data_IF_630736730839
#
_entry.id   IF_630736730839
#
_cell.length_a   1.000
_cell.length_b   1.000
_cell.length_c   1.000
_cell.angle_alpha   90.00
_cell.angle_beta   90.00
_cell.angle_gamma   90.00
#
_symmetry.space_group_name_H-M   'P 1'
#
loop_
_entity.id
_entity.type
_entity.pdbx_description
1 polymer ?
#
# COMPACT_ATOMS: atom_id res chain seq x y z
N UNK A 1 -11.10 0.37 -2.60
CA UNK A 1 -10.47 1.44 -2.28
C UNK A 1 -8.71 1.38 -1.44
N UNK A 2 -7.88 1.00 -1.77
CA UNK A 2 -6.66 0.45 -1.09
C UNK A 2 -6.17 2.29 -0.61
N UNK A 3 -5.52 2.05 0.73
CA UNK A 3 -5.27 3.31 1.66
C UNK A 3 -3.91 2.90 1.87
N UNK A 4 -2.38 3.80 0.56
CA UNK A 4 -0.98 3.28 1.22
C UNK A 4 -0.76 3.46 2.17
N UNK A 5 -1.29 4.98 2.96
CA UNK A 5 -0.72 4.96 4.10
C UNK A 5 -2.41 4.81 4.77
N UNK A 6 -2.24 3.75 5.63
CA UNK A 6 -3.11 3.15 6.40
C UNK A 6 -3.23 4.17 7.70
N UNK A 7 -4.74 4.41 7.51
CA UNK A 7 -5.82 5.18 8.75
C UNK A 7 -5.03 5.11 10.41
N UNK A 8 -4.58 3.57 10.90
CA UNK A 8 -4.19 3.56 12.04
C UNK A 8 -2.89 4.08 11.72
N UNK A 9 -2.33 4.78 10.97
CA UNK A 9 -0.63 5.14 10.61
C UNK A 9 -0.89 6.63 11.41
N UNK A 10 -2.05 7.13 10.92
CA UNK A 10 -2.00 8.77 10.76
C UNK A 10 -1.69 9.35 11.83
N UNK A 11 -2.08 9.19 12.95
CA UNK A 11 -1.99 8.74 14.67
C UNK A 11 -0.80 9.22 14.98
N UNK A 12 0.24 8.39 14.31
CA UNK A 12 1.67 7.83 15.02
C UNK A 12 2.80 8.89 14.45
N UNK A 13 3.94 9.45 15.39
CA UNK A 13 4.91 10.33 15.49
C UNK A 13 5.40 10.20 14.14
N UNK A 14 5.48 9.48 13.70
CA UNK A 14 7.36 8.83 12.40
C UNK A 14 5.83 9.70 11.80
N UNK A 15 4.67 9.25 11.02
CA UNK A 15 4.02 9.15 9.61
C UNK A 15 3.79 10.93 9.63
N UNK A 16 2.86 11.43 10.97
CA UNK A 16 2.86 12.93 11.22
C UNK A 16 4.28 14.00 11.12
N UNK A 17 5.62 13.33 11.30
CA UNK A 17 6.64 13.86 11.18
C UNK A 17 7.43 13.95 9.48
N UNK A 18 6.89 12.98 9.03
CA UNK A 18 7.34 13.06 6.94
C UNK A 18 6.18 12.99 6.22
N UNK A 19 4.65 13.06 6.71
CA UNK A 19 3.66 13.14 5.44
C UNK A 19 2.92 14.64 6.70
N UNK A 20 2.14 15.02 5.48
CA UNK A 20 0.78 16.25 6.09
C UNK A 20 0.12 14.99 6.10
N UNK A 21 -0.92 15.76 6.93
CA UNK A 21 -2.54 15.20 6.65
C UNK A 21 -3.33 14.81 5.75
N UNK A 22 -3.00 15.62 4.89
CA UNK A 22 -3.37 15.89 3.33
C UNK A 22 -3.31 14.34 2.74
N UNK A 23 -1.17 14.51 2.51
CA UNK A 23 -0.61 13.46 1.51
C UNK A 23 -1.55 12.36 2.67
N UNK A 24 -1.48 11.62 3.72
CA UNK A 24 -1.89 10.79 4.15
C UNK A 24 -3.26 10.39 3.70
N UNK A 25 -4.23 11.37 3.42
CA UNK A 25 -5.75 11.07 2.92
C UNK A 25 -5.41 10.58 1.64
N UNK A 26 -5.00 11.25 0.60
CA UNK A 26 -5.09 11.59 -0.57
C UNK A 26 -4.11 10.39 -0.77
N UNK A 27 -2.81 10.00 -0.60
CA UNK A 27 -2.45 8.13 -0.60
C UNK A 27 -3.45 7.31 -1.14
N UNK A 28 -3.72 7.03 -1.91
CA UNK A 28 -4.66 6.39 -2.01
C UNK A 28 -4.41 5.24 -3.75
N UNK A 29 -4.92 4.18 -3.70
CA UNK A 29 -4.91 3.17 -4.98
C UNK A 29 -6.22 2.64 -5.20
N UNK A 30 -6.70 2.94 -6.37
CA UNK A 30 -7.20 1.73 -7.36
C UNK A 30 -6.89 0.48 -7.51
N UNK A 31 -7.43 -0.22 -6.83
CA UNK A 31 -7.14 -1.56 -6.80
C UNK A 31 -8.40 -2.60 -7.03
N UNK A 32 -8.76 -3.26 -7.44
CA UNK A 32 -9.98 -4.27 -7.48
C UNK A 32 -9.79 -5.48 -6.20
N UNK A 33 -11.14 -5.43 -5.57
CA UNK A 33 -11.29 -6.36 -3.93
C UNK A 33 -9.97 -7.32 -4.38
N UNK A 34 -9.90 -8.32 -5.33
CA UNK A 34 -8.96 -9.29 -4.90
C UNK A 34 -7.78 -8.86 -5.07
N UNK A 35 -7.29 -7.53 -5.72
CA UNK A 35 -5.64 -7.18 -6.09
C UNK A 35 -5.46 -6.56 -4.41
N UNK A 36 -6.44 -5.65 -3.73
CA UNK A 36 -6.53 -5.26 -2.61
C UNK A 36 -6.36 -6.29 -1.42
N UNK A 37 -7.23 -7.17 -1.67
CA UNK A 37 -7.29 -8.57 -0.46
C UNK A 37 -5.30 -8.87 -0.34
N UNK A 38 -4.88 -9.32 -2.17
CA UNK A 38 -3.67 -10.27 -2.21
C UNK A 38 -2.64 -8.99 -1.13
N UNK A 39 -2.89 -7.80 -1.61
CA UNK A 39 -1.51 -6.84 -1.08
C UNK A 39 -1.65 -7.00 0.47
N UNK A 40 -2.56 -7.19 1.29
CA UNK A 40 -3.03 -7.08 2.81
C UNK A 40 -2.73 -8.43 3.15
N UNK A 41 -2.52 -9.96 2.20
CA UNK A 41 -2.10 -11.15 2.69
C UNK A 41 -0.32 -11.12 2.20
N UNK A 42 0.15 -10.78 1.34
CA UNK A 42 1.29 -10.21 1.34
C UNK A 42 2.17 -9.41 2.32
N UNK A 43 1.38 -8.47 2.52
CA UNK A 43 2.25 -7.18 3.39
C UNK A 43 0.89 -7.40 4.70
N UNK A 44 1.08 -8.21 5.69
CA UNK A 44 -0.11 -8.13 6.52
C UNK A 44 0.56 -7.02 7.66
N UNK A 45 2.05 -6.55 7.84
CA UNK A 45 1.86 -5.58 8.63
C UNK A 45 1.61 -3.95 8.05
N UNK A 46 0.77 -3.69 8.27
CA UNK A 46 0.07 -1.92 7.80
C UNK A 46 1.01 -0.84 7.95
N UNK A 47 1.72 -1.21 9.29
CA UNK A 47 2.76 -0.13 9.65
C UNK A 47 3.49 -0.24 8.76
N UNK A 48 4.55 -1.28 8.95
CA UNK A 48 4.85 -1.81 7.50
C UNK A 48 5.19 -1.18 6.17
N UNK A 49 3.96 -1.28 6.04
CA UNK A 49 3.19 -1.10 4.22
C UNK A 49 3.32 0.17 4.42
N UNK A 50 3.27 1.17 5.33
CA UNK A 50 3.11 2.82 5.46
C UNK A 50 4.20 3.32 5.51
N UNK A 51 5.18 2.66 5.87
CA UNK A 51 6.71 3.36 5.68
C UNK A 51 7.41 2.87 4.26
N UNK A 52 7.40 1.56 4.26
CA UNK A 52 8.34 1.08 2.81
C UNK A 52 7.37 1.15 1.77
N UNK A 53 5.88 1.18 1.85
CA UNK A 53 5.49 0.36 0.28
C UNK A 53 4.18 1.48 0.27
N UNK A 54 4.06 2.94 0.43
CA UNK A 54 3.24 4.05 0.52
C UNK A 54 3.29 4.81 -0.87
N UNK A 55 3.78 3.92 -1.76
CA UNK A 55 3.34 4.40 -3.15
C UNK A 55 3.19 3.40 -4.22
N UNK A 56 2.62 3.47 -5.32
CA UNK A 56 2.53 2.43 -6.15
C UNK A 56 3.88 1.68 -6.46
N UNK A 57 4.87 2.67 -7.07
CA UNK A 57 6.07 1.93 -7.50
C UNK A 57 6.44 1.59 -6.08
N UNK A 58 6.81 1.80 -4.93
CA UNK A 58 6.98 1.15 -3.96
C UNK A 58 6.51 -0.21 -3.34
N UNK A 59 5.39 -0.47 -4.20
CA UNK A 59 4.72 -1.27 -3.49
C UNK A 59 5.01 -2.30 -4.73
N UNK A 60 5.26 -2.19 -5.70
CA UNK A 60 5.77 -3.08 -6.53
C UNK A 60 7.36 -3.32 -6.44
N UNK A 61 7.91 -2.62 -5.76
CA UNK A 61 9.33 -3.47 -5.36
C UNK A 61 9.16 -4.36 -4.61
N UNK A 62 8.02 -4.33 -4.11
CA UNK A 62 7.75 -6.00 -2.92
C UNK A 62 7.41 -6.77 -4.00
N UNK A 63 8.63 -8.52 -3.96
CA UNK A 63 8.68 -9.28 -4.95
C UNK A 63 7.80 -9.87 -4.77
N UNK A 64 6.65 -10.40 -3.77
CA UNK A 64 5.47 -11.29 -4.23
C UNK A 64 4.64 -10.52 -4.27
N UNK A 65 4.54 -8.60 -4.44
CA UNK A 65 3.36 -8.28 -5.41
C UNK A 65 3.82 -7.93 -6.55
N UNK A 66 5.23 -7.52 -7.22
CA UNK A 66 5.67 -7.50 -8.13
C UNK A 66 5.14 -8.70 -9.06
N UNK A 67 5.23 -9.66 -8.44
CA UNK A 67 5.09 -11.34 -9.33
C UNK A 67 3.84 -11.80 -9.12
N UNK A 68 2.99 -11.48 -8.25
CA UNK A 68 1.53 -11.23 -8.43
C UNK A 68 0.97 -10.44 -9.44
N UNK A 69 1.31 -9.33 -9.66
CA UNK A 69 1.13 -7.83 -10.70
C UNK A 69 1.42 -8.67 -11.83
N UNK A 70 2.41 -8.93 -12.22
CA UNK A 70 2.85 -9.70 -13.49
C UNK A 70 2.09 -10.73 -13.91
N UNK A 71 1.71 -11.87 -12.65
CA UNK A 71 0.82 -13.17 -12.91
C UNK A 71 -0.36 -12.29 -13.74
N UNK A 72 -1.01 -11.33 -13.05
CA UNK A 72 -2.17 -10.99 -13.13
C UNK A 72 -2.58 -10.55 -14.50
N UNK A 73 -1.32 -9.65 -14.77
CA UNK A 73 -1.37 -8.85 -16.28
C UNK A 73 -1.17 -10.60 -17.31
N UNK A 74 -0.64 -11.61 -17.48
CA UNK A 74 -0.49 -12.22 -18.44
C UNK A 74 -2.43 -13.44 -18.47
N UNK A 75 -3.07 -12.89 -17.28
CA UNK A 75 -4.24 -13.75 -16.94
C UNK A 75 -5.39 -12.75 -16.58
N UNK A 76 -5.51 -11.51 -16.92
CA UNK A 76 -6.47 -10.48 -17.03
C UNK A 76 -6.93 -9.52 -18.56
#
# INVERSE_FOLDING_TARGET
MHHLIPRKCHSKKWFRNCYSREEMKTRLARLCHTCHRQVHDFIPNEIEMGKKFNTIDLLLTHPQVANYVAWRRRRG
#
